data_IF_949654701488
#
_entry.id   IF_949654701488
#
_cell.length_a   1.000
_cell.length_b   1.000
_cell.length_c   1.000
_cell.angle_alpha   90.00
_cell.angle_beta   90.00
_cell.angle_gamma   90.00
#
_symmetry.space_group_name_H-M   'P 1'
#
loop_
_entity.id
_entity.type
_entity.pdbx_description
1 polymer ?
#
# COMPACT_ATOMS: atom_id res chain seq x y z
N UNK A 1 3.88 2.44 -2.21
CA UNK A 1 5.21 3.62 -2.00
C UNK A 1 5.82 3.75 -3.13
N UNK A 2 5.38 4.18 -4.18
CA UNK A 2 6.21 4.36 -5.29
C UNK A 2 7.16 3.11 -5.77
N UNK A 3 6.67 1.83 -5.27
CA UNK A 3 7.49 0.49 -5.80
C UNK A 3 6.59 0.28 -6.61
N UNK A 4 7.43 -1.14 -7.33
CA UNK A 4 6.95 -1.91 -8.47
C UNK A 4 5.68 -3.05 -8.38
N UNK A 5 5.67 -3.53 -7.05
CA UNK A 5 4.81 -4.09 -6.57
C UNK A 5 2.91 -4.08 -7.02
N UNK A 6 2.56 -2.83 -7.57
CA UNK A 6 1.30 -2.68 -7.64
C UNK A 6 0.39 -3.52 -8.65
N UNK A 7 0.77 -3.47 -9.79
CA UNK A 7 0.38 -4.45 -10.79
C UNK A 7 0.45 -5.97 -9.92
N UNK A 8 1.50 -6.46 -9.79
CA UNK A 8 1.23 -7.59 -9.64
C UNK A 8 0.77 -8.02 -8.21
N UNK A 9 0.08 -7.18 -7.37
CA UNK A 9 -0.64 -7.60 -6.09
C UNK A 9 -1.95 -7.52 -6.47
N UNK A 10 -2.43 -6.46 -7.74
CA UNK A 10 -3.59 -6.64 -8.52
C UNK A 10 -4.03 -7.49 -9.21
N UNK A 11 -2.74 -7.85 -9.99
CA UNK A 11 -2.62 -9.49 -10.22
C UNK A 11 -2.87 -10.55 -9.38
N UNK A 12 -2.87 -10.49 -7.88
CA UNK A 12 -2.53 -11.60 -7.25
C UNK A 12 -4.12 -11.78 -6.63
N UNK A 13 -4.02 -10.55 -6.30
CA UNK A 13 -6.28 -10.25 -5.66
C UNK A 13 -6.90 -11.05 -7.02
N UNK A 14 -6.70 -10.74 -8.53
CA UNK A 14 -8.18 -10.88 -9.42
C UNK A 14 -7.94 -12.92 -9.57
N UNK A 15 -6.34 -13.43 -9.29
CA UNK A 15 -5.65 -14.74 -9.37
C UNK A 15 -6.93 -15.46 -8.57
N UNK A 16 -6.99 -14.80 -7.31
CA UNK A 16 -7.81 -14.97 -6.03
C UNK A 16 -9.37 -15.05 -5.88
N UNK A 17 -9.76 -14.25 -7.21
CA UNK A 17 -11.23 -13.69 -7.43
C UNK A 17 -11.35 -13.21 -5.89
N UNK A 18 -10.64 -12.09 -5.80
CA UNK A 18 -10.80 -11.36 -4.37
C UNK A 18 -10.86 -9.85 -5.34
N UNK A 19 -11.54 -9.16 -4.69
CA UNK A 19 -12.18 -7.21 -5.57
C UNK A 19 -10.98 -6.69 -5.70
N UNK A 20 -10.86 -6.05 -6.47
CA UNK A 20 -9.21 -4.75 -6.86
C UNK A 20 -9.29 -4.27 -5.38
N UNK A 21 -7.54 -4.29 -4.76
CA UNK A 21 -7.86 -3.49 -3.51
C UNK A 21 -7.75 -1.58 -3.89
N UNK A 22 -7.83 -0.94 -2.63
CA UNK A 22 -8.07 0.08 -2.89
C UNK A 22 -6.44 0.68 -2.65
N UNK A 23 -6.70 1.52 -3.98
CA UNK A 23 -5.16 1.98 -4.10
C UNK A 23 -4.62 3.51 -3.29
N UNK A 24 -3.63 3.70 -3.00
CA UNK A 24 -3.32 5.13 -2.23
C UNK A 24 -2.69 5.31 -3.93
N UNK A 25 -3.77 6.49 -4.59
CA UNK A 25 -2.87 7.16 -5.95
C UNK A 25 -2.00 7.75 -6.11
N UNK A 26 -1.81 8.44 -5.22
CA UNK A 26 -0.41 9.17 -4.90
C UNK A 26 0.80 8.33 -5.07
N UNK A 27 0.43 6.85 -4.27
CA UNK A 27 2.04 6.27 -3.65
C UNK A 27 1.90 4.98 -5.16
N UNK A 28 0.90 4.63 -5.97
CA UNK A 28 0.43 3.80 -6.63
C UNK A 28 1.88 3.41 -8.00
N UNK A 29 2.13 4.75 -8.82
CA UNK A 29 3.05 4.68 -9.72
C UNK A 29 5.21 4.43 -9.11
N UNK A 30 5.11 3.59 -9.71
CA UNK A 30 6.82 3.32 -9.73
C UNK A 30 7.28 4.88 -9.41
N UNK A 31 7.97 5.38 -8.99
CA UNK A 31 8.92 6.83 -8.97
C UNK A 31 10.09 6.55 -7.87
N UNK A 32 11.11 7.23 -8.33
CA UNK A 32 12.63 6.79 -7.77
C UNK A 32 12.87 7.60 -6.41
N UNK A 33 12.48 8.09 -7.03
CA UNK A 33 12.34 10.16 -6.12
C UNK A 33 11.99 9.63 -4.71
N UNK A 34 10.72 8.96 -4.62
CA UNK A 34 9.85 8.61 -3.04
C UNK A 34 9.22 9.69 -3.14
N UNK A 35 8.73 10.95 -4.09
CA UNK A 35 8.20 12.08 -3.14
C UNK A 35 7.33 12.27 -1.94
N UNK A 36 6.39 10.96 -1.51
CA UNK A 36 5.61 11.10 -0.24
C UNK A 36 5.88 10.19 0.57
N UNK A 37 7.46 10.09 0.84
CA UNK A 37 7.86 9.40 1.91
C UNK A 37 9.70 9.31 2.39
N UNK A 38 9.89 9.93 2.94
CA UNK A 38 11.68 10.00 3.53
C UNK A 38 12.49 8.87 3.17
N UNK A 39 11.95 7.55 4.20
CA UNK A 39 12.73 6.69 4.07
C UNK A 39 11.61 5.25 3.44
N UNK A 40 11.71 4.55 2.19
CA UNK A 40 10.47 3.85 1.99
C UNK A 40 10.66 2.71 2.46
N UNK A 41 10.40 2.34 3.96
CA UNK A 41 10.35 1.08 4.35
C UNK A 41 8.61 0.53 5.77
N UNK A 42 7.82 -0.10 5.00
CA UNK A 42 6.75 -0.27 5.35
C UNK A 42 6.67 -0.40 6.94
N UNK A 43 8.13 -0.93 7.59
CA UNK A 43 8.21 -1.01 9.30
C UNK A 43 8.01 0.59 9.71
N UNK A 44 8.22 1.94 8.43
CA UNK A 44 8.10 3.28 9.14
C UNK A 44 7.08 3.44 9.33
N UNK A 45 6.56 4.32 11.00
CA UNK A 45 4.91 4.86 10.64
C UNK A 45 4.80 6.03 9.88
N UNK A 46 5.67 6.44 9.52
CA UNK A 46 4.97 7.76 8.21
C UNK A 46 4.76 7.12 7.46
N UNK A 47 5.45 5.82 6.91
CA UNK A 47 5.56 5.58 5.62
C UNK A 47 3.69 4.90 5.60
N UNK A 48 3.04 4.61 6.72
CA UNK A 48 1.54 4.27 7.08
C UNK A 48 0.57 5.66 6.60
N UNK A 49 0.58 6.87 6.96
CA UNK A 49 -0.40 7.49 7.15
C UNK A 49 -1.31 7.80 6.10
N UNK A 50 -0.91 7.79 4.62
CA UNK A 50 -1.72 7.63 3.46
C UNK A 50 -2.68 6.28 3.47
N UNK A 51 -2.06 5.50 3.62
CA UNK A 51 -2.91 4.33 3.93
C UNK A 51 -3.89 4.01 4.56
N UNK A 52 -3.65 4.87 6.32
CA UNK A 52 -4.21 4.70 7.22
C UNK A 52 -5.68 5.63 6.85
N UNK A 53 -4.75 6.97 6.47
CA UNK A 53 -6.13 7.79 5.73
C UNK A 53 -7.19 7.48 4.79
N UNK A 54 -6.72 6.63 3.62
CA UNK A 54 -7.61 5.62 3.03
C UNK A 54 -8.35 4.84 3.33
N UNK A 55 -8.01 4.22 4.41
CA UNK A 55 -8.84 3.49 5.07
C UNK A 55 -9.84 3.60 6.18
N UNK A 56 -9.42 5.04 6.87
CA UNK A 56 -10.75 5.74 7.31
C UNK A 56 -11.94 5.95 6.34
N UNK A 57 -11.12 6.97 5.40
CA UNK A 57 -12.46 7.55 3.91
C UNK A 57 -13.00 6.38 3.58
N UNK A 58 -12.81 5.18 3.44
CA UNK A 58 -13.45 3.99 2.84
C UNK A 58 -13.50 3.00 3.50
N UNK A 59 -13.78 3.04 4.98
CA UNK A 59 -13.94 2.07 5.95
C UNK A 59 -13.22 0.80 5.69
N UNK A 60 -12.16 0.38 4.94
CA UNK A 60 -11.46 -0.41 4.40
C UNK A 60 -10.44 -0.96 5.97
N UNK A 61 -10.94 -2.20 5.71
CA UNK A 61 -10.56 -3.57 7.39
C UNK A 61 -9.05 -3.18 7.46
N UNK A 62 -8.17 -4.00 6.46
CA UNK A 62 -6.89 -4.28 6.79
C UNK A 62 -6.55 -3.12 5.66
N UNK A 63 -5.28 -2.70 6.30
CA UNK A 63 -4.46 -1.73 4.90
C UNK A 63 -3.03 -2.67 4.82
N UNK A 64 -2.66 -2.94 3.57
CA UNK A 64 -1.29 -3.77 3.17
C UNK A 64 -0.29 -2.62 2.29
N UNK A 65 0.80 -2.30 2.85
CA UNK A 65 2.16 -1.72 2.50
C UNK A 65 3.02 -2.48 2.07
N UNK A 66 3.52 -2.57 0.74
CA UNK A 66 4.76 -3.43 0.53
C UNK A 66 5.99 -2.23 0.13
N UNK A 67 7.10 -2.74 0.74
CA UNK A 67 8.20 -1.78 0.28
C UNK A 67 8.13 -2.01 -1.25
N UNK A 68 9.26 -1.02 -1.56
CA UNK A 68 9.25 -0.57 -3.01
C UNK A 68 9.61 -2.15 -4.31
N UNK A 69 10.49 -3.13 -3.86
CA UNK A 69 10.20 -4.40 -4.48
C UNK A 69 9.78 -5.19 -3.97
N UNK A 70 8.92 -4.93 -3.19
CA UNK A 70 7.75 -6.02 -2.43
C UNK A 70 7.38 -7.16 -2.61
N UNK A 71 8.56 -7.56 -1.96
CA UNK A 71 9.56 -8.49 -1.16
C UNK A 71 8.72 -8.89 0.18
N UNK A 72 8.67 -7.36 0.97
CA UNK A 72 8.66 -7.11 2.56
C UNK A 72 6.59 -6.69 2.45
N UNK A 73 6.10 -6.80 3.32
CA UNK A 73 4.72 -6.67 3.43
C UNK A 73 4.14 -6.61 4.87
N UNK A 74 4.21 -5.07 5.28
CA UNK A 74 3.40 -5.11 6.31
C UNK A 74 2.21 -4.82 6.43
N UNK A 75 0.91 -5.24 7.59
CA UNK A 75 -0.41 -5.52 7.29
C UNK A 75 -0.37 -4.86 8.87
N UNK A 76 -1.92 -4.17 8.28
CA UNK A 76 -2.41 -3.36 9.93
C UNK A 76 -3.74 -3.44 9.62
N UNK A 77 -4.30 -4.01 10.95
CA UNK A 77 -5.97 -3.80 10.98
C UNK A 77 -6.50 -2.96 11.58
N UNK A 78 -7.64 -2.06 10.72
CA UNK A 78 -8.33 -1.05 10.94
C UNK A 78 -9.56 -0.97 12.45
N UNK A 79 -9.22 -1.16 13.40
CA UNK A 79 -9.91 -1.55 14.04
C UNK A 79 -10.65 -0.04 14.92
N UNK A 80 -11.98 0.11 14.81
CA UNK A 80 -12.92 1.27 15.12
C UNK A 80 -13.82 0.96 16.38
#
# INVERSE_FOLDING_TARGET
>A
MHGVGYEFVVKAFETVNLKAPISVVQQQNPNPDFPTVKFPNPEELECLELSQRLAEERRAKLVLVNDPDADRLAVAEYDV
#
